data_IF_671780505065
#
_entry.id   IF_671780505065
#
_cell.length_a   1.000
_cell.length_b   1.000
_cell.length_c   1.000
_cell.angle_alpha   90.00
_cell.angle_beta   90.00
_cell.angle_gamma   90.00
#
_symmetry.space_group_name_H-M   'P 1'
#
loop_
_entity.id
_entity.type
_entity.pdbx_description
1 polymer ?
#
# COMPACT_ATOMS: atom_id res chain seq x y z
N UNK A 1 -27.01 10.48 2.38
CA UNK A 1 -25.70 9.36 1.40
C UNK A 1 -26.16 8.37 1.59
N UNK A 2 -25.86 7.57 0.28
CA UNK A 2 -26.18 6.03 0.35
C UNK A 2 -25.59 5.05 1.49
N UNK A 3 -26.52 4.50 1.39
CA UNK A 3 -25.79 3.17 2.43
C UNK A 3 -24.87 2.86 2.37
N UNK A 4 -24.14 2.03 3.13
CA UNK A 4 -22.95 1.10 2.81
C UNK A 4 -23.71 -0.64 2.51
N UNK A 5 -23.05 -0.78 1.34
CA UNK A 5 -23.04 -2.49 1.14
C UNK A 5 -23.24 -3.10 2.45
N UNK A 6 -24.48 -4.09 2.11
CA UNK A 6 -24.41 -5.09 3.57
C UNK A 6 -23.29 -6.26 3.40
N UNK A 7 -22.78 -6.64 4.39
CA UNK A 7 -22.06 -7.36 4.61
C UNK A 7 -21.79 -8.82 4.18
N UNK A 8 -20.55 -9.12 3.34
CA UNK A 8 -20.25 -9.86 2.39
C UNK A 8 -20.17 -11.65 3.52
N UNK A 9 -20.82 -12.72 3.29
CA UNK A 9 -19.97 -14.06 4.01
C UNK A 9 -19.29 -14.23 3.85
N UNK A 10 -18.20 -14.66 4.63
CA UNK A 10 -16.85 -15.61 3.82
C UNK A 10 -16.70 -16.74 4.54
N UNK A 11 -16.59 -17.79 3.62
CA UNK A 11 -16.20 -19.41 4.57
C UNK A 11 -15.12 -19.63 3.54
N UNK A 12 -14.73 -21.05 4.35
CA UNK A 12 -13.77 -21.77 3.52
C UNK A 12 -14.03 -22.22 2.17
N UNK A 13 -15.22 -22.02 1.69
CA UNK A 13 -15.64 -22.82 0.22
C UNK A 13 -15.53 -21.61 -0.66
N UNK A 14 -15.09 -19.96 -0.44
CA UNK A 14 -14.64 -18.90 -1.02
C UNK A 14 -13.33 -19.05 -1.77
N UNK A 15 -12.69 -19.57 -0.81
CA UNK A 15 -11.21 -19.67 -0.93
C UNK A 15 -10.37 -20.04 -2.56
N UNK A 16 -11.26 -20.83 -3.44
CA UNK A 16 -11.12 -20.60 -4.79
C UNK A 16 -10.89 -19.68 -5.54
N UNK A 17 -12.13 -18.72 -5.12
CA UNK A 17 -13.26 -17.53 -5.63
C UNK A 17 -11.99 -16.68 -5.39
N UNK A 18 -11.46 -16.14 -3.98
CA UNK A 18 -10.83 -15.14 -3.03
C UNK A 18 -9.30 -15.22 -3.94
N UNK A 19 -8.92 -16.54 -4.32
CA UNK A 19 -7.70 -16.69 -4.42
C UNK A 19 -7.33 -16.49 -5.80
N UNK A 20 -7.79 -16.76 -6.94
CA UNK A 20 -8.17 -16.26 -8.37
C UNK A 20 -8.18 -14.46 -8.08
N UNK A 21 -9.25 -13.99 -7.44
CA UNK A 21 -8.90 -12.38 -7.27
C UNK A 21 -7.56 -11.50 -7.12
N UNK A 22 -7.18 -12.49 -5.91
CA UNK A 22 -6.09 -12.32 -5.66
C UNK A 22 -4.86 -12.25 -6.82
N UNK A 23 -5.03 -13.35 -7.43
CA UNK A 23 -4.12 -13.76 -8.42
C UNK A 23 -4.03 -13.00 -9.71
N UNK A 24 -5.36 -12.78 -9.84
CA UNK A 24 -5.60 -12.26 -10.98
C UNK A 24 -5.47 -10.38 -10.77
N UNK A 25 -5.61 -9.61 -9.53
CA UNK A 25 -4.90 -8.60 -9.23
C UNK A 25 -3.96 -8.07 -9.35
N UNK A 26 -2.90 -9.51 -8.54
CA UNK A 26 -1.43 -9.16 -8.72
C UNK A 26 -0.75 -9.06 -10.16
N UNK A 27 -1.39 -10.22 -10.97
CA UNK A 27 -0.93 -10.34 -12.30
C UNK A 27 -1.11 -9.03 -13.08
N UNK A 28 -2.65 -8.25 -13.16
CA UNK A 28 -2.89 -7.00 -13.67
C UNK A 28 -1.86 -6.16 -13.19
N UNK A 29 -1.78 -5.86 -11.83
CA UNK A 29 -0.54 -4.86 -11.30
C UNK A 29 0.87 -5.15 -11.90
N UNK A 30 1.25 -6.23 -11.92
CA UNK A 30 2.49 -6.40 -12.85
C UNK A 30 2.50 -6.18 -14.00
N UNK A 31 1.53 -6.51 -15.02
CA UNK A 31 1.43 -5.97 -16.60
C UNK A 31 1.30 -4.66 -16.40
N UNK A 32 0.50 -3.99 -15.41
CA UNK A 32 0.35 -2.22 -15.47
C UNK A 32 1.84 -1.71 -14.60
N UNK A 33 1.93 -2.27 -13.99
CA UNK A 33 4.13 -1.62 -13.41
C UNK A 33 4.92 -1.43 -14.62
N UNK A 34 4.96 -2.78 -15.21
CA UNK A 34 6.05 -3.22 -16.21
C UNK A 34 5.60 -2.06 -17.72
N UNK A 35 4.35 -2.32 -17.97
CA UNK A 35 3.82 -1.44 -19.29
C UNK A 35 4.65 0.51 -18.94
N UNK A 36 3.88 0.64 -17.27
CA UNK A 36 4.31 2.09 -17.29
C UNK A 36 5.80 2.23 -16.75
N UNK A 37 6.87 1.04 -16.61
CA UNK A 37 7.85 1.07 -17.08
C UNK A 37 8.53 1.30 -17.85
N UNK A 38 8.27 0.52 -19.07
CA UNK A 38 8.55 0.32 -20.25
C UNK A 38 8.21 1.26 -20.82
N UNK A 39 7.17 2.75 -20.60
CA UNK A 39 6.29 3.65 -20.92
C UNK A 39 7.55 4.77 -20.91
N UNK A 40 7.83 5.18 -19.41
CA UNK A 40 8.55 6.51 -18.63
C UNK A 40 10.12 6.20 -18.30
N UNK A 41 10.59 4.91 -18.06
CA UNK A 41 11.74 4.83 -18.05
C UNK A 41 12.05 3.39 -18.49
N UNK A 42 11.97 3.59 -19.57
CA UNK A 42 12.85 2.62 -20.77
C UNK A 42 14.50 2.44 -20.76
N UNK A 43 14.73 3.90 -20.94
CA UNK A 43 16.55 4.33 -20.77
C UNK A 43 16.83 4.28 -19.42
N UNK A 44 16.35 4.04 -18.29
CA UNK A 44 16.63 4.59 -17.10
C UNK A 44 17.65 2.86 -16.67
N UNK A 45 17.36 1.55 -17.51
CA UNK A 45 17.90 0.34 -17.18
C UNK A 45 19.52 0.47 -16.57
N UNK A 46 20.03 0.58 -15.65
CA UNK A 46 21.27 0.51 -14.86
C UNK A 46 21.62 -0.72 -14.75
N UNK A 47 22.92 -1.40 -15.30
CA UNK A 47 23.45 -2.54 -15.04
C UNK A 47 23.83 -2.96 -13.61
N UNK A 48 23.62 -2.21 -12.79
CA UNK A 48 24.27 -2.56 -11.28
C UNK A 48 22.94 -2.25 -10.23
N UNK A 49 21.73 -2.06 -11.03
CA UNK A 49 20.66 -2.51 -9.80
C UNK A 49 20.61 -3.75 -9.05
N UNK A 50 21.46 -4.07 -7.96
CA UNK A 50 21.71 -5.11 -6.92
C UNK A 50 21.55 -5.29 -5.70
N UNK A 51 20.31 -5.32 -5.12
CA UNK A 51 20.36 -5.89 -3.49
C UNK A 51 19.58 -6.92 -2.91
N UNK A 52 20.70 -7.85 -3.10
CA UNK A 52 20.03 -9.05 -2.69
C UNK A 52 19.72 -9.61 -1.87
N UNK A 53 20.56 -8.76 -0.26
CA UNK A 53 19.65 -9.26 0.76
C UNK A 53 18.74 -8.22 0.84
N UNK A 54 18.27 -7.19 0.27
CA UNK A 54 17.12 -6.48 1.16
C UNK A 54 15.81 -7.52 -0.43
N UNK A 55 15.99 -7.97 -1.50
CA UNK A 55 15.07 -8.68 -2.15
C UNK A 55 15.02 -9.77 -1.29
N UNK A 56 15.67 -10.87 -0.88
CA UNK A 56 15.44 -11.76 0.44
C UNK A 56 14.73 -11.29 1.39
N UNK A 57 15.19 -10.51 2.11
CA UNK A 57 14.08 -10.01 3.00
C UNK A 57 12.88 -9.61 3.09
N UNK A 58 12.97 -8.48 1.98
CA UNK A 58 11.28 -8.78 1.42
C UNK A 58 10.05 -9.90 0.70
N UNK A 59 11.01 -10.54 0.23
CA UNK A 59 10.26 -11.50 0.19
C UNK A 59 9.90 -12.83 0.66
N UNK A 60 11.19 -12.86 2.03
CA UNK A 60 10.39 -13.19 3.07
C UNK A 60 9.37 -12.98 3.87
N UNK A 61 9.94 -11.48 3.73
CA UNK A 61 8.41 -11.03 4.56
C UNK A 61 6.84 -10.97 4.16
N UNK A 62 7.19 -10.73 2.73
CA UNK A 62 6.04 -10.86 2.29
C UNK A 62 5.01 -12.15 2.56
N UNK A 63 5.83 -13.04 2.04
CA UNK A 63 6.05 -14.99 2.12
C UNK A 63 5.30 -14.90 3.20
N UNK A 64 6.12 -14.75 4.58
CA UNK A 64 5.79 -14.97 5.59
C UNK A 64 3.84 -14.30 6.25
N UNK A 65 3.79 -12.77 5.92
CA UNK A 65 3.14 -12.18 6.30
C UNK A 65 2.01 -13.00 5.52
N UNK A 66 1.80 -13.32 4.42
CA UNK A 66 0.34 -14.09 3.89
C UNK A 66 -0.18 -14.95 4.53
N UNK A 67 1.06 -16.05 5.08
CA UNK A 67 0.82 -17.51 5.56
C UNK A 67 0.52 -17.45 6.93
N UNK A 68 1.13 -15.93 7.42
CA UNK A 68 0.61 -16.14 9.22
C UNK A 68 -0.95 -15.50 9.19
N UNK A 69 -0.96 -14.61 8.60
CA UNK A 69 -2.32 -13.89 8.44
C UNK A 69 -3.02 -14.89 7.93
N UNK A 70 -2.85 -15.43 7.21
CA UNK A 70 -4.01 -16.91 6.86
C UNK A 70 -3.86 -17.80 7.36
N UNK A 71 -3.71 -18.33 8.17
CA UNK A 71 -3.15 -19.06 9.26
C UNK A 71 -4.25 -18.94 10.47
N UNK A 72 -4.11 -17.69 10.83
CA UNK A 72 -4.81 -17.43 11.78
C UNK A 72 -6.28 -16.36 11.80
N UNK A 73 -6.28 -15.71 10.97
CA UNK A 73 -7.69 -15.25 10.34
C UNK A 73 -8.38 -15.83 9.39
N UNK A 74 -8.03 -16.62 7.99
CA UNK A 74 -8.87 -17.83 7.47
C UNK A 74 -8.64 -16.42 6.09
N UNK A 75 -9.66 -16.95 5.88
CA UNK A 75 -9.96 -16.80 3.97
C UNK A 75 -9.88 -15.22 3.26
N UNK A 76 -10.48 -14.36 4.19
CA UNK A 76 -10.83 -12.83 4.06
C UNK A 76 -9.21 -12.14 3.71
N UNK A 77 -8.63 -12.19 4.85
CA UNK A 77 -7.16 -11.69 4.69
C UNK A 77 -6.36 -11.71 3.50
N UNK A 78 -7.23 -12.73 2.53
CA UNK A 78 -6.56 -12.79 1.30
C UNK A 78 -6.73 -11.53 0.17
N UNK A 79 -7.79 -10.95 0.55
CA UNK A 79 -8.59 -9.66 -0.10
C UNK A 79 -7.37 -8.74 0.94
N UNK A 80 -7.02 -8.22 1.88
CA UNK A 80 -5.87 -7.46 2.39
C UNK A 80 -4.50 -7.79 1.82
N UNK A 81 -4.42 -8.75 0.98
CA UNK A 81 -3.03 -8.74 0.34
C UNK A 81 -3.30 -7.67 -1.16
N UNK A 82 -4.35 -7.32 -0.88
CA UNK A 82 -4.55 -6.13 -2.33
C UNK A 82 -4.22 -5.06 -1.73
N UNK A 83 -4.15 -4.56 -0.32
CA UNK A 83 -3.52 -3.12 0.34
C UNK A 83 -2.39 -2.75 -0.65
N UNK A 84 -2.76 -1.31 -0.94
CA UNK A 84 -1.45 -0.30 -1.68
C UNK A 84 -0.08 -0.81 -0.98
N UNK A 85 -0.37 -0.94 0.36
CA UNK A 85 1.26 -1.07 0.85
C UNK A 85 1.68 -2.45 0.75
N UNK A 86 0.90 -3.70 1.31
CA UNK A 86 0.72 -4.67 0.89
C UNK A 86 1.83 -4.91 -0.69
N UNK A 87 0.98 -4.68 -2.00
CA UNK A 87 1.38 -4.76 -3.04
C UNK A 87 2.64 -4.01 -3.37
N UNK A 88 2.90 -2.42 -2.79
CA UNK A 88 4.26 -1.62 -2.80
C UNK A 88 5.69 -2.67 -2.40
N UNK A 89 5.18 -3.82 -1.30
CA UNK A 89 6.44 -4.82 -1.14
C UNK A 89 7.00 -5.48 -2.34
N UNK A 90 5.83 -6.29 -2.91
CA UNK A 90 5.81 -6.72 -4.02
C UNK A 90 6.45 -5.96 -5.21
N UNK A 91 6.15 -4.58 -5.65
CA UNK A 91 6.62 -3.59 -6.31
C UNK A 91 8.19 -3.65 -6.51
N UNK A 92 8.40 -3.63 -4.68
CA UNK A 92 10.47 -3.41 -4.56
C UNK A 92 10.85 -4.83 -4.68
N UNK A 93 9.76 -5.86 -4.63
CA UNK A 93 10.53 -7.63 -5.06
C UNK A 93 10.99 -7.59 -6.30
N UNK A 94 9.78 -6.76 -6.98
CA UNK A 94 9.97 -7.22 -8.75
C UNK A 94 10.82 -6.33 -8.92
N UNK A 95 11.06 -5.09 -8.64
CA UNK A 95 11.94 -4.01 -9.09
C UNK A 95 13.55 -4.35 -8.64
N UNK A 96 13.51 -5.25 -7.73
CA UNK A 96 15.31 -5.51 -7.12
C UNK A 96 15.26 -6.71 -8.16
N UNK A 97 13.72 -8.00 -8.48
CA UNK A 97 14.44 -9.02 -9.10
C UNK A 97 14.64 -8.87 -10.78
N UNK A 98 13.81 -7.47 -11.42
CA UNK A 98 13.68 -7.26 -12.58
C UNK A 98 14.80 -6.33 -13.04
N UNK A 99 15.60 -5.90 -12.24
CA UNK A 99 16.27 -4.47 -12.31
C UNK A 99 15.88 -3.16 -12.45
N UNK A 100 14.21 -3.12 -11.95
CA UNK A 100 13.82 -2.10 -12.74
C UNK A 100 13.48 -0.99 -11.02
N UNK A 101 14.69 0.46 -11.10
CA UNK A 101 14.40 0.95 -10.40
C UNK A 101 13.04 2.15 -10.17
N UNK A 102 12.98 2.18 -11.13
CA UNK A 102 11.73 2.43 -12.03
C UNK A 102 10.17 2.46 -10.42
N UNK A 103 9.94 1.47 -10.49
CA UNK A 103 8.80 0.66 -9.60
C UNK A 103 9.15 1.05 -7.99
N UNK A 104 10.51 1.10 -7.49
CA UNK A 104 11.12 1.39 -6.26
C UNK A 104 10.10 2.63 -6.03
N UNK A 105 10.16 3.77 -6.95
CA UNK A 105 10.14 5.11 -6.86
C UNK A 105 8.18 5.14 -7.06
N UNK A 106 7.85 4.17 -7.45
CA UNK A 106 6.12 4.20 -7.99
C UNK A 106 5.50 3.59 -6.35
N UNK A 107 6.43 2.46 -5.65
CA UNK A 107 5.74 2.01 -4.41
C UNK A 107 6.53 3.23 -3.27
N UNK A 108 6.98 3.76 -3.74
CA UNK A 108 7.49 5.02 -2.79
C UNK A 108 6.09 5.61 -2.19
N UNK A 109 5.77 6.14 -3.44
CA UNK A 109 4.87 7.35 -3.78
C UNK A 109 3.50 6.77 -2.93
N UNK A 110 3.22 5.76 -3.47
CA UNK A 110 2.09 4.46 -3.39
C UNK A 110 1.70 4.84 -1.74
N UNK A 111 2.65 4.53 -1.15
CA UNK A 111 2.75 4.07 0.47
C UNK A 111 2.82 5.61 1.24
N UNK A 112 3.20 6.68 1.11
CA UNK A 112 3.70 7.74 1.48
C UNK A 112 3.02 8.77 2.02
N UNK A 113 1.40 8.51 1.51
CA UNK A 113 0.40 9.02 2.67
C UNK A 113 0.22 8.80 3.77
N UNK A 114 -0.04 7.08 3.61
CA UNK A 114 -0.41 6.55 4.99
C UNK A 114 0.75 6.10 5.91
N UNK A 115 2.24 5.97 5.28
CA UNK A 115 3.64 5.68 5.70
C UNK A 115 3.70 6.88 6.80
N UNK A 116 3.69 8.16 6.24
CA UNK A 116 3.72 9.71 6.84
C UNK A 116 2.82 9.73 7.62
N UNK A 117 1.38 9.24 7.81
CA UNK A 117 0.56 9.48 9.17
C UNK A 117 1.29 8.28 10.05
N UNK A 118 1.53 6.95 9.88
CA UNK A 118 2.11 6.10 10.52
C UNK A 118 3.14 6.80 11.49
N UNK A 119 4.11 7.62 11.04
CA UNK A 119 5.17 7.86 11.47
C UNK A 119 4.49 9.08 13.08
N UNK A 120 3.75 10.21 12.40
CA UNK A 120 3.12 10.78 13.59
C UNK A 120 2.46 10.15 14.79
N UNK A 121 1.67 8.81 14.02
CA UNK A 121 0.53 7.74 14.92
C UNK A 121 1.44 7.65 15.73
N UNK A 122 2.62 6.83 15.58
CA UNK A 122 3.70 6.08 16.33
C UNK A 122 4.41 7.45 17.15
N UNK A 123 5.19 8.31 16.71
CA UNK A 123 5.40 9.27 17.67
C UNK A 123 4.04 10.33 18.38
N UNK A 124 3.12 10.54 18.02
CA UNK A 124 1.98 10.83 19.12
C UNK A 124 1.76 9.88 20.08
N UNK A 125 1.86 8.32 19.67
CA UNK A 125 1.27 7.68 20.93
C UNK A 125 1.97 7.56 21.65
N UNK A 126 3.15 7.29 21.15
CA UNK A 126 4.64 6.92 22.03
C UNK A 126 4.78 8.67 23.00
N UNK A 127 4.29 10.10 22.60
CA UNK A 127 4.66 10.53 23.73
C UNK A 127 3.08 11.22 24.47
N UNK A 128 2.18 10.53 24.15
CA UNK A 128 0.61 11.28 24.55
C UNK A 128 -0.35 10.23 24.93
N UNK A 129 0.29 8.67 24.21
CA UNK A 129 -0.55 7.66 24.24
C UNK A 129 -1.61 8.18 23.46
N UNK A 130 -2.00 8.13 22.38
CA UNK A 130 -2.89 9.03 21.60
C UNK A 130 -2.53 8.53 20.01
N UNK A 131 -3.71 8.06 19.12
CA UNK A 131 -3.11 8.05 17.90
C UNK A 131 -4.03 9.71 16.61
N UNK A 132 -3.23 10.61 16.74
CA UNK A 132 -3.57 12.20 16.76
C UNK A 132 -3.97 12.64 15.07
N UNK A 133 -3.80 11.22 13.94
CA UNK A 133 -4.44 11.61 12.65
C UNK A 133 -5.47 10.26 12.27
N UNK A 134 -5.01 8.99 13.53
CA UNK A 134 -5.93 8.10 13.18
C UNK A 134 -5.45 7.17 12.46
N UNK A 135 -4.24 6.66 11.86
CA UNK A 135 -4.07 5.62 10.65
C UNK A 135 -3.30 4.92 11.33
N UNK A 136 -3.05 4.62 12.69
CA UNK A 136 -2.72 3.56 13.27
C UNK A 136 -3.90 2.69 14.43
N UNK A 137 -4.91 3.26 13.99
CA UNK A 137 -6.12 3.12 14.92
C UNK A 137 -6.46 1.51 14.81
N UNK A 138 -6.63 1.79 13.58
CA UNK A 138 -6.98 0.01 13.10
C UNK A 138 -6.51 -1.09 13.87
N UNK A 139 -5.06 -0.77 14.33
CA UNK A 139 -4.60 -2.11 15.14
C UNK A 139 -4.96 -2.37 16.08
N UNK A 140 -6.15 -1.20 16.87
CA UNK A 140 -6.82 -1.38 18.08
C UNK A 140 -7.95 -2.64 17.86
N UNK A 141 -8.84 -2.33 16.65
CA UNK A 141 -9.81 -3.05 16.46
C UNK A 141 -9.70 -4.41 16.73
N UNK A 142 -10.74 -5.36 17.60
CA UNK A 142 -10.62 -6.91 17.99
C UNK A 142 -10.17 -7.57 16.86
N UNK A 143 -10.13 -7.36 15.31
CA UNK A 143 -9.98 -8.35 14.47
C UNK A 143 -8.48 -8.02 14.14
N UNK A 144 -8.00 -7.05 14.60
CA UNK A 144 -6.50 -7.07 14.37
C UNK A 144 -5.49 -6.82 15.34
N UNK A 145 -5.94 -7.47 16.69
CA UNK A 145 -5.00 -7.29 17.89
C UNK A 145 -4.28 -9.35 17.99
N UNK A 146 -3.87 -9.51 16.56
CA UNK A 146 -3.03 -10.32 16.82
C UNK A 146 -1.52 -10.13 16.52
N UNK A 147 -0.73 -10.87 16.87
CA UNK A 147 0.72 -10.90 16.39
C UNK A 147 1.02 -10.84 15.01
N UNK A 148 0.36 -11.16 14.19
CA UNK A 148 0.74 -11.58 12.95
C UNK A 148 0.46 -9.98 12.69
N UNK A 149 -0.52 -10.09 12.74
CA UNK A 149 -1.37 -8.27 11.83
C UNK A 149 -0.74 -7.31 12.46
N UNK A 150 0.00 -7.11 13.81
CA UNK A 150 0.73 -5.97 14.37
C UNK A 150 2.09 -6.09 13.46
N UNK A 151 2.75 -7.37 14.11
CA UNK A 151 4.15 -7.54 13.24
C UNK A 151 3.99 -7.44 11.90
N UNK A 152 3.46 -7.76 11.09
CA UNK A 152 3.41 -7.78 10.02
C UNK A 152 3.25 -6.13 9.35
N UNK A 153 2.39 -5.23 10.09
CA UNK A 153 1.86 -4.10 9.94
C UNK A 153 3.18 -2.90 10.09
N UNK A 154 4.30 -3.44 10.87
CA UNK A 154 5.58 -2.22 10.81
C UNK A 154 6.12 -2.15 9.55
N UNK A 155 5.68 -2.68 8.60
CA UNK A 155 6.24 -1.98 7.20
C UNK A 155 6.14 -1.22 7.30
N UNK A 156 5.37 0.05 7.34
CA UNK A 156 4.91 1.07 7.40
C UNK A 156 6.03 2.08 8.11
N UNK A 157 6.75 1.58 9.07
CA UNK A 157 7.78 2.42 9.72
C UNK A 157 8.83 2.19 8.58
N UNK A 158 9.71 0.75 8.48
CA UNK A 158 10.75 0.94 8.15
C UNK A 158 10.71 0.68 5.83
N UNK A 159 9.59 0.60 6.03
CA UNK A 159 9.46 0.36 3.96
C UNK A 159 10.06 1.81 3.31
N UNK A 160 10.17 2.68 3.50
CA UNK A 160 10.24 3.95 3.03
C UNK A 160 11.50 4.27 3.54
N UNK A 161 12.10 4.09 4.23
CA UNK A 161 13.58 3.77 4.55
C UNK A 161 14.29 2.87 3.61
N UNK A 162 13.76 1.70 3.36
CA UNK A 162 14.44 1.37 2.97
C UNK A 162 14.82 1.47 1.37
N UNK A 163 13.31 1.95 0.59
CA UNK A 163 13.10 2.47 -0.82
C UNK A 163 14.29 3.91 -0.49
N UNK A 164 14.48 4.37 0.22
CA UNK A 164 15.35 5.35 0.29
C UNK A 164 16.78 5.17 -0.01
N UNK A 165 17.30 3.90 0.89
CA UNK A 165 18.53 2.96 0.73
C UNK A 165 18.63 2.73 -0.74
N UNK A 166 17.64 1.90 -1.36
CA UNK A 166 17.85 1.67 -2.86
C UNK A 166 17.53 2.86 -3.63
N UNK A 167 16.99 3.54 -3.72
CA UNK A 167 16.79 4.85 -4.52
C UNK A 167 18.05 5.68 -4.37
N UNK A 168 18.64 6.22 -3.04
CA UNK A 168 20.01 6.86 -3.34
C UNK A 168 21.31 6.40 -3.92
N UNK A 169 21.64 4.92 -4.07
CA UNK A 169 22.23 4.43 -5.17
C UNK A 169 21.82 4.63 -6.39
N UNK A 170 20.79 4.72 -6.82
CA UNK A 170 20.33 4.93 -8.30
C UNK A 170 20.19 5.99 -8.62
N UNK A 171 20.45 7.46 -8.33
CA UNK A 171 20.06 8.61 -8.80
C UNK A 171 18.76 9.33 -7.61
N UNK A 172 18.53 8.88 -6.81
CA UNK A 172 16.88 9.03 -6.35
C UNK A 172 15.78 8.41 -6.86
N UNK A 173 15.00 9.08 -6.55
CA UNK A 173 13.19 8.56 -7.22
C UNK A 173 13.33 9.29 -8.54
N UNK A 174 12.95 8.36 -9.05
CA UNK A 174 12.46 8.83 -10.53
C UNK A 174 11.03 10.05 -10.49
N UNK A 175 11.04 10.91 -11.10
CA UNK A 175 10.01 11.99 -11.55
C UNK A 175 9.00 11.38 -12.11
N UNK A 176 8.72 10.83 -12.57
CA UNK A 176 7.48 10.28 -13.43
C UNK A 176 6.95 9.32 -12.13
N UNK A 177 7.45 9.00 -11.02
CA UNK A 177 6.88 8.27 -10.14
C UNK A 177 5.85 8.21 -9.37
N UNK A 178 5.60 10.09 -9.31
CA UNK A 178 4.13 10.25 -9.12
C UNK A 178 3.19 10.07 -9.81
N UNK A 179 3.24 9.93 -11.05
CA UNK A 179 2.11 9.65 -12.49
C UNK A 179 1.82 8.33 -12.32
N UNK A 180 3.01 6.87 -12.22
CA UNK A 180 3.05 6.08 -12.01
C UNK A 180 1.73 5.40 -10.85
N UNK A 181 2.39 6.08 -9.56
CA UNK A 181 1.72 5.79 -8.76
C UNK A 181 0.07 6.46 -8.57
N UNK A 182 -0.27 7.53 -9.50
CA UNK A 182 -1.67 8.04 -9.43
C UNK A 182 -2.36 6.89 -10.05
N UNK A 183 -2.11 6.41 -11.16
CA UNK A 183 -2.08 5.29 -12.38
C UNK A 183 -2.96 4.11 -11.62
N UNK A 184 -1.40 3.94 -10.82
CA UNK A 184 -1.86 2.39 -9.79
C UNK A 184 -2.61 2.13 -8.87
N UNK A 185 -2.62 3.32 -8.10
CA UNK A 185 -3.78 3.61 -7.17
C UNK A 185 -5.08 3.95 -7.39
N UNK A 186 -4.96 4.29 -8.95
CA UNK A 186 -6.79 4.35 -9.30
C UNK A 186 -6.99 3.12 -9.66
N UNK A 187 -6.46 2.62 -10.23
CA UNK A 187 -6.25 0.70 -10.64
C UNK A 187 -6.79 -0.21 -9.67
N UNK A 188 -5.93 0.10 -8.88
CA UNK A 188 -5.92 -0.64 -7.21
C UNK A 188 -7.70 -0.40 -6.62
N UNK A 189 -7.95 0.68 -6.74
CA UNK A 189 -9.24 1.70 -5.98
C UNK A 189 -10.22 1.02 -6.71
N UNK A 190 -10.42 0.96 -8.41
CA UNK A 190 -11.08 0.48 -9.47
C UNK A 190 -11.42 -0.77 -9.54
N UNK A 191 -10.03 -2.28 -9.06
CA UNK A 191 -9.74 -3.22 -8.93
C UNK A 191 -10.80 -3.93 -7.63
N UNK A 192 -10.42 -3.07 -6.39
CA UNK A 192 -10.71 -3.12 -5.01
C UNK A 192 -12.40 -3.44 -5.45
N UNK A 193 -12.75 -1.94 -5.74
CA UNK A 193 -14.06 -1.79 -5.42
C UNK A 193 -14.97 -2.57 -6.27
N UNK A 194 -14.33 -3.22 -7.43
CA UNK A 194 -15.04 -4.50 -8.22
C UNK A 194 -14.88 -5.70 -7.76
N UNK A 195 -13.93 -5.88 -6.74
CA UNK A 195 -13.58 -7.56 -6.44
C UNK A 195 -13.45 -7.70 -5.03
N UNK A 196 -13.64 -6.99 -4.04
CA UNK A 196 -13.33 -7.15 -2.74
C UNK A 196 -14.35 -6.45 -1.84
N UNK A 197 -14.97 -6.90 -0.53
CA UNK A 197 -16.41 -6.53 -0.41
C UNK A 197 -15.55 -5.13 0.73
N UNK A 198 -16.69 -4.31 0.57
CA UNK A 198 -16.50 -3.18 1.65
C UNK A 198 -16.76 -3.90 3.22
N UNK A 199 -17.45 -4.82 3.84
CA UNK A 199 -17.39 -5.28 5.18
C UNK A 199 -17.63 -6.84 5.06
N UNK A 200 -16.90 -7.71 5.66
CA UNK A 200 -17.37 -9.28 5.77
C UNK A 200 -17.46 -9.78 6.92
N UNK A 201 -18.27 -10.89 7.01
CA UNK A 201 -18.68 -11.73 8.02
C UNK A 201 -18.43 -12.79 7.99
N UNK A 202 -17.29 -13.23 9.14
CA UNK A 202 -17.11 -14.68 9.10
C UNK A 202 -18.00 -15.48 9.72
N UNK A 203 -18.73 -16.95 9.56
CA UNK A 203 -19.84 -17.54 10.35
C UNK A 203 -19.31 -18.14 11.10
N UNK A 204 -19.60 -17.56 12.53
CA UNK A 204 -19.49 -17.96 14.00
C UNK A 204 -18.77 -16.98 15.12
N UNK A 205 -18.38 -16.16 14.02
CA UNK A 205 -18.60 -14.36 14.58
C UNK A 205 -19.01 -13.48 14.36
N UNK A 206 -19.73 -13.13 15.37
CA UNK A 206 -20.77 -11.77 15.42
C UNK A 206 -19.93 -10.48 15.16
N UNK A 207 -18.77 -10.20 14.84
CA UNK A 207 -17.93 -9.09 14.56
C UNK A 207 -17.87 -8.49 13.36
N UNK A 208 -18.33 -7.83 12.70
CA UNK A 208 -18.46 -7.19 10.92
C UNK A 208 -17.10 -6.96 10.98
N UNK A 209 -16.45 -7.52 10.13
CA UNK A 209 -14.58 -7.11 10.08
C UNK A 209 -15.25 -5.98 8.85
N UNK A 210 -14.32 -4.62 9.17
CA UNK A 210 -14.47 -3.79 8.12
C UNK A 210 -12.98 -3.96 7.37
N UNK A 211 -13.04 -3.89 5.39
CA UNK A 211 -12.01 -4.45 4.84
C UNK A 211 -11.93 -3.32 3.72
N UNK A 212 -12.74 -2.40 3.26
CA UNK A 212 -12.82 -1.35 1.96
C UNK A 212 -11.39 -1.19 1.62
N UNK A 213 -10.68 -2.27 1.10
CA UNK A 213 -9.32 -2.30 0.63
C UNK A 213 -9.14 -1.30 -0.53
N UNK A 214 -8.04 -0.48 -0.05
CA UNK A 214 -7.62 0.99 -1.19
C UNK A 214 -8.84 2.00 -1.42
N UNK A 215 -9.90 1.81 0.13
CA UNK A 215 -10.76 2.80 0.00
C UNK A 215 -11.92 2.98 -1.18
N UNK A 216 -11.63 1.73 -1.49
CA UNK A 216 -12.88 1.12 -2.85
C UNK A 216 -13.96 1.63 -2.50
N UNK A 217 -14.71 1.78 -1.52
CA UNK A 217 -15.61 2.19 -1.15
C UNK A 217 -16.08 3.70 -0.84
N UNK A 218 -15.31 3.87 0.49
CA UNK A 218 -14.98 5.29 1.39
C UNK A 218 -13.62 5.09 1.25
N UNK A 219 -13.31 6.92 2.01
CA UNK A 219 -12.18 7.09 2.88
C UNK A 219 -11.93 6.19 4.19
N UNK A 220 -11.23 6.25 4.45
CA UNK A 220 -10.86 5.51 6.27
C UNK A 220 -11.72 6.48 7.10
N UNK A 221 -12.20 5.37 7.77
CA UNK A 221 -13.44 5.84 9.08
C UNK A 221 -12.49 6.42 10.16
N UNK A 222 -11.22 6.33 10.21
CA UNK A 222 -10.78 7.03 11.03
C UNK A 222 -10.06 8.10 11.00
N UNK A 223 -9.77 8.49 9.91
CA UNK A 223 -9.18 10.19 9.08
C UNK A 223 -10.54 11.05 9.39
N UNK A 224 -10.92 11.92 9.98
CA UNK A 224 -11.76 12.97 10.09
C UNK A 224 -11.85 14.24 9.44
N UNK A 225 -11.64 14.01 8.06
CA UNK A 225 -11.61 14.68 7.33
C UNK A 225 -12.57 15.02 6.49
N UNK A 226 -13.81 15.94 6.50
CA UNK A 226 -14.56 15.97 5.70
C UNK A 226 -14.94 15.61 4.32
N UNK A 227 -14.29 16.69 4.26
CA UNK A 227 -14.33 16.65 2.14
C UNK A 227 -13.93 15.45 1.52
N UNK A 228 -13.13 14.56 2.28
CA UNK A 228 -12.97 13.48 1.92
C UNK A 228 -13.78 12.80 2.02
N UNK A 229 -15.07 12.40 2.84
CA UNK A 229 -16.31 11.58 2.78
C UNK A 229 -17.52 12.25 2.10
N UNK A 230 -17.07 12.84 1.63
CA UNK A 230 -18.55 13.51 0.70
C UNK A 230 -19.03 12.59 -0.40
N UNK A 231 -18.62 11.57 -0.81
CA UNK A 231 -18.96 10.53 -2.01
C UNK A 231 -18.83 9.27 -1.56
N UNK A 232 -18.61 9.21 -0.56
CA UNK A 232 -18.69 8.07 -0.08
C UNK A 232 -19.40 7.15 -0.17
N UNK A 233 -19.45 5.81 -0.44
CA UNK A 233 -20.61 4.68 -0.79
C UNK A 233 -20.85 5.24 -1.99
N UNK A 234 -20.75 6.26 -2.87
CA UNK A 234 -21.69 6.65 -3.95
C UNK A 234 -21.39 5.98 -5.40
N UNK A 235 -22.16 5.58 -6.58
CA UNK A 235 -21.76 5.05 -7.30
C UNK A 235 -20.22 4.87 -8.13
N UNK A 236 -19.82 3.69 -8.62
CA UNK A 236 -18.14 3.45 -8.62
C UNK A 236 -17.98 4.81 -9.25
N UNK A 237 -19.07 4.95 -10.24
CA UNK A 237 -18.53 5.63 -11.89
C UNK A 237 -18.71 7.43 -11.54
N UNK A 238 -18.95 7.78 -9.94
CA UNK A 238 -18.70 9.00 -9.17
C UNK A 238 -17.30 8.95 -8.66
N UNK A 239 -17.71 8.30 -7.25
CA UNK A 239 -16.71 7.65 -6.23
C UNK A 239 -15.22 7.55 -6.79
N UNK A 240 -15.12 6.60 -7.98
CA UNK A 240 -13.76 6.27 -7.85
C UNK A 240 -13.05 7.60 -8.85
N UNK A 241 -13.66 8.08 -10.00
CA UNK A 241 -13.15 9.67 -10.07
C UNK A 241 -12.80 10.40 -9.45
N UNK A 242 -13.68 10.87 -8.38
CA UNK A 242 -13.69 11.34 -7.13
C UNK A 242 -12.55 10.77 -6.33
N UNK A 243 -11.97 9.81 -5.90
CA UNK A 243 -10.62 9.00 -4.86
C UNK A 243 -9.51 9.64 -6.16
N UNK A 244 -9.87 9.30 -7.31
CA UNK A 244 -8.79 9.49 -8.13
C UNK A 244 -8.16 10.83 -8.18
N UNK A 245 -9.10 11.47 -8.37
CA UNK A 245 -8.42 13.29 -7.81
C UNK A 245 -8.39 13.51 -6.60
N UNK A 246 -8.88 13.38 -5.68
CA UNK A 246 -8.81 13.89 -4.42
C UNK A 246 -8.00 13.10 -3.29
N UNK A 247 -8.18 11.45 -4.05
CA UNK A 247 -7.00 10.91 -2.88
C UNK A 247 -5.84 10.95 -3.84
N UNK A 248 -5.27 11.06 -5.02
CA UNK A 248 -3.93 11.12 -5.15
C UNK A 248 -3.55 12.31 -5.23
N UNK A 249 -4.42 13.59 -5.03
CA UNK A 249 -3.87 14.88 -5.05
C UNK A 249 -3.52 15.23 -3.22
N UNK A 250 -4.16 14.82 -1.97
CA UNK A 250 -4.31 15.09 -1.21
C UNK A 250 -3.43 13.97 -0.08
N UNK A 251 -3.91 13.04 -0.60
CA UNK A 251 -3.24 11.38 -0.09
C UNK A 251 -1.90 11.48 -0.68
N UNK A 252 -1.69 11.42 -1.36
CA UNK A 252 -0.17 11.18 -2.44
C UNK A 252 0.51 12.44 -2.76
N UNK A 253 0.00 13.40 -3.48
CA UNK A 253 0.94 14.71 -3.17
C UNK A 253 1.43 15.40 -2.85
N UNK A 254 0.63 15.48 -1.44
CA UNK A 254 1.55 16.33 -0.48
C UNK A 254 2.96 15.54 0.39
N UNK A 255 2.33 13.84 0.18
CA UNK A 255 3.65 13.14 0.62
C UNK A 255 4.21 13.06 -0.25
N UNK A 256 4.48 13.06 -1.90
CA UNK A 256 5.29 12.72 -3.09
C UNK A 256 6.03 13.72 -2.58
N UNK A 257 6.03 15.06 -2.52
CA UNK A 257 6.78 16.04 -2.36
C UNK A 257 7.83 16.24 -1.76
N UNK A 258 7.25 15.53 -0.49
CA UNK A 258 8.25 15.51 0.91
C UNK A 258 9.02 14.63 0.40
N UNK A 259 8.50 13.06 -0.43
CA UNK A 259 9.70 11.85 -0.14
C UNK A 259 10.79 12.30 -1.40
N UNK A 260 10.22 13.06 -2.17
CA UNK A 260 11.33 13.60 -3.43
C UNK A 260 12.16 14.49 -2.55
N UNK A 261 11.62 15.03 -2.02
CA UNK A 261 12.46 16.46 -1.33
C UNK A 261 13.88 15.55 -0.88
N UNK A 262 12.93 14.69 0.52
CA UNK A 262 14.27 14.07 0.99
C UNK A 262 15.25 12.86 -0.14
N UNK A 263 14.63 12.21 -1.44
CA UNK A 263 15.36 11.55 -2.00
C UNK A 263 16.32 12.53 -3.12
N UNK A 264 16.12 13.64 -3.24
CA UNK A 264 16.95 14.48 -4.02
C UNK A 264 18.37 14.61 -2.80
N UNK A 265 17.32 15.09 -1.22
CA UNK A 265 18.62 15.67 -0.69
C UNK A 265 19.67 14.20 -0.02
N UNK A 266 19.20 13.37 -0.17
CA UNK A 266 20.30 11.74 -0.16
C UNK A 266 20.95 11.58 -1.10
N UNK A 267 20.74 11.81 -2.26
CA UNK A 267 21.04 11.89 -3.61
C UNK A 267 22.43 12.43 -3.29
N UNK A 268 22.45 13.90 -2.98
CA UNK A 268 23.45 14.88 -2.98
C UNK A 268 24.39 14.52 -1.36
N UNK A 269 24.17 13.48 -0.35
CA UNK A 269 24.22 13.41 0.93
C UNK A 269 25.85 12.86 1.11
N UNK A 270 26.84 13.85 1.52
CA UNK A 270 28.08 13.12 1.43
C UNK A 270 28.48 12.40 2.21
N UNK A 271 27.33 11.79 3.06
CA UNK A 271 27.11 10.92 4.19
C UNK A 271 27.28 9.28 3.83
N UNK A 272 26.17 9.38 2.78
CA UNK A 272 25.83 8.13 1.73
C UNK A 272 27.23 8.04 0.54
N UNK A 273 27.83 8.38 0.42
CA UNK A 273 29.09 8.13 -0.41
C UNK A 273 30.15 6.87 -0.23
N UNK A 274 30.12 6.48 1.72
CA UNK A 274 30.53 5.52 1.84
C UNK A 274 29.83 4.43 1.64
N UNK A 275 28.68 3.74 1.83
CA UNK A 275 27.95 3.25 2.07
C UNK A 275 27.35 2.56 1.04
N UNK A 276 27.45 3.68 0.15
CA UNK A 276 26.58 2.47 -1.59
C UNK A 276 27.84 1.94 -2.39
N UNK A 277 29.22 2.17 -2.24
CA UNK A 277 30.25 1.21 -2.60
C UNK A 277 30.83 0.40 -2.13
#
# INVERSE_FOLDING_TARGET
MPSPPLPVQITQKDLPRIFAILVLGYVAVMLLVLQLDHYFAADDQKESFNFPKVMVFVGLYVFMMVISRFYEHGTYVLYEMLWACNVSLVLVFMALLFSKPFLVGIAMVTVSGDHLLWYIDTLSFVLHGKFVTGAMKYLTYPENRSFSKTFFATHHLWFLPVCFYITAAHNGMHSSSFVGSCILTSFLAAFCRAFTPFTVQVPGNEHIIYLNVNGGYAFWKDINIPLLHLVNHHHPALYIPFLAIVGNLVANGFPHILVLGISLGLQHSPILEGITH
#
